data_IF_434006912430
#
_entry.id   IF_434006912430
#
_cell.length_a   1.000
_cell.length_b   1.000
_cell.length_c   1.000
_cell.angle_alpha   90.00
_cell.angle_beta   90.00
_cell.angle_gamma   90.00
#
_symmetry.space_group_name_H-M   'P 1'
#
loop_
_entity.id
_entity.type
_entity.pdbx_description
1 polymer ?
#
# COMPACT_ATOMS: atom_id res chain seq x y z
N UNK A 1 -57.04 9.32 2.98
CA UNK A 1 -58.17 7.85 3.14
C UNK A 1 -56.65 6.77 2.97
N UNK A 2 -56.80 5.84 3.94
CA UNK A 2 -56.42 4.51 3.96
C UNK A 2 -55.39 3.96 2.85
N UNK A 3 -54.22 2.73 2.71
CA UNK A 3 -53.66 2.64 2.10
C UNK A 3 -54.08 1.05 1.75
N UNK A 4 -53.65 0.16 0.68
CA UNK A 4 -53.50 -1.28 0.19
C UNK A 4 -52.07 -1.74 -0.26
N UNK A 5 -51.58 -2.39 0.41
CA UNK A 5 -51.61 -4.02 0.60
C UNK A 5 -51.85 -4.69 -0.07
N UNK A 6 -51.11 -5.71 -0.51
CA UNK A 6 -51.33 -7.11 -0.43
C UNK A 6 -49.40 -7.34 -0.70
N UNK A 7 -49.06 -8.57 -0.12
CA UNK A 7 -48.23 -9.38 0.06
C UNK A 7 -48.78 -10.84 -0.90
N UNK A 8 -47.92 -11.64 -1.44
CA UNK A 8 -47.72 -12.41 -1.76
C UNK A 8 -46.94 -13.57 -2.25
N UNK A 9 -45.99 -14.39 -2.26
CA UNK A 9 -46.37 -15.65 -1.39
C UNK A 9 -44.71 -16.29 -1.58
N UNK A 10 -44.36 -17.51 -0.48
CA UNK A 10 -43.39 -17.96 -1.38
C UNK A 10 -43.65 -19.46 -1.66
N UNK A 11 -43.16 -19.77 -2.82
CA UNK A 11 -42.97 -21.00 -2.99
C UNK A 11 -41.86 -21.95 -3.16
N UNK A 12 -41.08 -22.87 -2.43
CA UNK A 12 -40.53 -23.50 -2.74
C UNK A 12 -40.61 -24.65 -3.49
N UNK A 13 -40.19 -25.01 -4.64
CA UNK A 13 -39.95 -26.57 -5.04
C UNK A 13 -38.65 -27.08 -4.95
N UNK A 14 -38.32 -28.23 -4.08
CA UNK A 14 -37.60 -29.30 -4.28
C UNK A 14 -38.23 -30.35 -4.87
N UNK A 15 -36.79 -30.77 -6.15
CA UNK A 15 -37.43 -31.72 -7.23
C UNK A 15 -36.35 -33.06 -6.62
N UNK A 16 -36.38 -34.09 -5.66
CA UNK A 16 -35.53 -35.05 -5.52
C UNK A 16 -36.49 -36.00 -7.07
N UNK A 17 -35.25 -36.59 -7.69
CA UNK A 17 -35.42 -37.43 -8.60
C UNK A 17 -34.14 -38.54 -8.67
N UNK A 18 -33.94 -39.69 -7.70
CA UNK A 18 -33.16 -40.46 -7.68
C UNK A 18 -33.04 -41.16 -9.27
N UNK A 19 -31.84 -41.54 -9.56
CA UNK A 19 -31.76 -43.39 -10.15
C UNK A 19 -30.02 -42.97 -10.09
N UNK A 20 -29.95 -44.86 -9.79
CA UNK A 20 -28.77 -45.59 -9.70
C UNK A 20 -27.90 -45.46 -11.16
N UNK A 21 -26.84 -45.89 -10.12
CA UNK A 21 -25.63 -46.63 -11.28
C UNK A 21 -24.32 -46.74 -10.51
N UNK A 22 -24.10 -48.38 -9.64
CA UNK A 22 -23.16 -48.83 -9.45
C UNK A 22 -22.30 -49.18 -9.87
N UNK A 23 -20.97 -48.39 -10.19
CA UNK A 23 -19.90 -49.53 -10.14
C UNK A 23 -18.58 -49.03 -9.41
N UNK A 24 -18.04 -50.34 -9.37
CA UNK A 24 -16.73 -50.54 -8.30
C UNK A 24 -15.60 -50.09 -8.87
N UNK A 25 -14.49 -49.64 -8.32
CA UNK A 25 -13.08 -49.51 -8.90
C UNK A 25 -12.39 -48.67 -7.73
N UNK A 26 -11.52 -49.13 -6.49
CA UNK A 26 -10.56 -48.91 -6.35
C UNK A 26 -9.00 -48.86 -7.28
N UNK A 27 -9.07 -47.61 -7.48
CA UNK A 27 -7.31 -47.54 -8.00
C UNK A 27 -6.46 -46.21 -7.37
N UNK A 28 -5.62 -47.05 -5.50
CA UNK A 28 -4.66 -46.29 -5.13
C UNK A 28 -3.32 -45.92 -5.86
N UNK A 29 -3.37 -45.19 -6.95
CA UNK A 29 -2.27 -45.00 -7.55
C UNK A 29 -1.73 -44.26 -9.38
N UNK A 30 -2.16 -42.99 -8.64
CA UNK A 30 -1.98 -41.75 -9.36
C UNK A 30 -1.11 -41.26 -8.73
N UNK A 31 0.22 -40.83 -9.11
CA UNK A 31 1.25 -40.53 -8.47
C UNK A 31 1.30 -38.74 -8.51
N UNK A 32 0.88 -37.79 -7.51
CA UNK A 32 1.47 -37.01 -7.38
C UNK A 32 2.34 -36.13 -7.04
N UNK A 33 3.19 -36.38 -8.55
CA UNK A 33 4.29 -35.80 -8.69
C UNK A 33 4.54 -34.20 -8.97
N UNK A 34 4.13 -33.80 -8.13
CA UNK A 34 3.97 -32.23 -7.72
C UNK A 34 6.06 -31.95 -7.70
N UNK A 35 6.16 -31.91 -9.12
CA UNK A 35 7.63 -31.09 -8.90
C UNK A 35 7.93 -29.59 -7.97
N UNK A 36 8.61 -29.97 -6.97
CA UNK A 36 8.58 -29.41 -6.50
C UNK A 36 10.11 -28.15 -6.83
N UNK A 37 10.28 -28.74 -7.92
CA UNK A 37 12.10 -28.63 -8.38
C UNK A 37 12.03 -27.00 -9.17
N UNK A 38 11.09 -26.66 -10.10
CA UNK A 38 10.96 -25.74 -10.30
C UNK A 38 10.46 -23.92 -9.67
N UNK A 39 10.15 -24.43 -7.73
CA UNK A 39 10.42 -22.91 -7.30
C UNK A 39 11.74 -22.80 -7.04
N UNK A 40 12.89 -23.72 -7.11
CA UNK A 40 14.42 -23.27 -6.72
C UNK A 40 15.15 -22.50 -8.07
N UNK A 41 14.79 -22.18 -9.13
CA UNK A 41 15.30 -21.62 -10.12
C UNK A 41 15.44 -20.06 -10.27
N UNK A 42 16.59 -19.73 -9.58
CA UNK A 42 17.23 -18.58 -9.49
C UNK A 42 16.75 -16.57 -9.36
N UNK A 43 16.59 -17.14 -8.46
CA UNK A 43 16.74 -15.34 -7.67
C UNK A 43 17.88 -15.64 -6.63
N UNK A 44 19.09 -15.17 -7.15
CA UNK A 44 19.97 -14.65 -6.57
C UNK A 44 20.42 -13.97 -5.38
N UNK A 45 20.12 -14.47 -4.77
CA UNK A 45 19.90 -13.48 -3.19
C UNK A 45 21.22 -12.19 -2.79
N UNK A 46 21.48 -11.54 -3.91
CA UNK A 46 22.16 -9.79 -3.51
C UNK A 46 21.43 -9.17 -4.27
N UNK A 47 20.78 -7.97 -3.71
CA UNK A 47 20.28 -6.86 -3.42
C UNK A 47 18.55 -7.03 -3.71
N UNK A 48 17.60 -7.33 -3.03
CA UNK A 48 16.44 -8.01 -3.18
C UNK A 48 15.87 -6.33 -3.03
N UNK A 49 16.34 -5.02 -2.66
CA UNK A 49 15.85 -4.30 -3.19
C UNK A 49 16.63 -3.28 -2.61
N UNK A 50 17.58 -3.06 -3.38
CA UNK A 50 19.01 -1.92 -3.01
C UNK A 50 18.43 -0.94 -3.91
N UNK A 51 18.12 -1.29 -5.19
CA UNK A 51 17.51 0.25 -6.10
C UNK A 51 16.37 1.11 -5.59
N UNK A 52 15.52 -0.05 -4.56
CA UNK A 52 14.69 0.77 -4.11
C UNK A 52 15.01 1.77 -2.89
N UNK A 53 16.00 1.01 -1.87
CA UNK A 53 16.72 2.06 -1.23
C UNK A 53 17.21 3.23 -1.41
N UNK A 54 18.05 3.36 -2.69
CA UNK A 54 18.59 4.82 -3.26
C UNK A 54 17.55 5.38 -3.98
N UNK A 55 16.39 5.06 -4.35
CA UNK A 55 14.89 5.85 -4.60
C UNK A 55 15.05 6.70 -3.71
N UNK A 56 14.56 5.51 -2.30
CA UNK A 56 14.45 6.19 -0.83
C UNK A 56 14.77 7.28 -0.18
N UNK A 57 16.08 7.56 -0.31
CA UNK A 57 17.55 8.31 -0.24
C UNK A 57 17.18 9.23 -1.25
N UNK A 58 17.08 9.18 -2.11
CA UNK A 58 17.02 10.95 -3.05
C UNK A 58 15.54 11.15 -3.01
N UNK A 59 14.57 10.58 -2.96
CA UNK A 59 13.06 11.10 -2.39
C UNK A 59 13.55 11.80 -0.85
N UNK A 60 13.95 11.34 0.39
CA UNK A 60 14.06 12.08 1.52
C UNK A 60 15.00 13.25 1.32
N UNK A 61 16.04 13.20 0.59
CA UNK A 61 17.14 14.32 0.17
C UNK A 61 16.35 15.54 -0.79
N UNK A 62 15.45 14.87 -1.70
CA UNK A 62 14.99 16.13 -2.45
C UNK A 62 13.90 16.67 -1.42
N UNK A 63 12.81 16.28 -1.01
CA UNK A 63 11.71 16.42 0.02
C UNK A 63 12.69 17.61 1.18
N UNK A 64 13.83 16.79 1.71
CA UNK A 64 14.66 17.80 2.42
C UNK A 64 14.73 19.95 1.70
N UNK A 65 15.28 19.37 0.89
CA UNK A 65 15.72 20.57 -0.16
C UNK A 65 14.37 21.21 -0.52
N UNK A 66 13.19 20.64 -0.61
CA UNK A 66 11.90 21.16 -1.29
C UNK A 66 11.62 22.14 0.30
N UNK A 67 11.57 21.36 1.67
CA UNK A 67 11.61 22.39 3.11
C UNK A 67 12.50 22.95 2.68
N UNK A 68 13.66 23.50 2.76
CA UNK A 68 14.87 24.29 3.01
C UNK A 68 14.48 25.88 1.97
N UNK A 69 13.36 25.37 0.48
CA UNK A 69 13.28 26.56 -0.53
C UNK A 69 12.27 27.79 0.24
N UNK A 70 11.54 27.21 0.96
CA UNK A 70 10.78 27.77 1.85
C UNK A 70 10.60 28.82 2.42
N UNK A 71 10.87 29.89 1.61
CA UNK A 71 11.19 31.11 2.51
C UNK A 71 10.05 32.32 1.73
N UNK A 72 9.25 32.40 2.48
CA UNK A 72 7.87 33.44 2.62
C UNK A 72 8.52 34.90 2.51
N UNK A 73 9.74 35.22 2.70
CA UNK A 73 10.08 36.41 2.16
C UNK A 73 11.03 36.69 0.77
N UNK A 74 11.39 35.40 0.11
CA UNK A 74 11.81 35.52 -1.02
C UNK A 74 10.51 35.44 -2.17
N UNK A 75 10.06 35.94 -3.24
CA UNK A 75 9.05 36.52 -4.15
C UNK A 75 8.97 34.81 -5.13
N UNK A 76 10.40 33.96 -5.59
CA UNK A 76 10.71 33.25 -6.36
C UNK A 76 10.39 31.82 -5.26
N UNK A 77 10.14 31.66 -4.44
CA UNK A 77 10.49 30.38 -3.25
C UNK A 77 9.37 29.54 -4.39
N UNK A 78 8.02 29.67 -4.54
CA UNK A 78 7.22 28.98 -5.03
C UNK A 78 7.44 28.40 -6.16
N UNK A 79 8.25 29.35 -7.43
CA UNK A 79 8.48 28.59 -8.54
C UNK A 79 9.68 27.82 -8.42
N UNK A 80 10.84 28.08 -7.32
CA UNK A 80 11.85 26.52 -6.94
C UNK A 80 11.68 25.59 -6.70
N UNK A 81 10.36 25.90 -5.89
CA UNK A 81 9.42 24.61 -5.28
C UNK A 81 8.85 23.71 -6.39
N UNK A 82 8.37 24.58 -7.14
CA UNK A 82 7.27 23.73 -8.32
C UNK A 82 8.48 23.48 -9.01
N UNK A 83 9.28 23.90 -9.27
CA UNK A 83 10.35 23.15 -10.34
C UNK A 83 11.00 21.92 -9.65
N UNK A 84 11.27 21.62 -8.47
CA UNK A 84 11.86 20.99 -7.34
C UNK A 84 10.96 19.83 -7.47
N UNK A 85 9.64 19.70 -7.36
CA UNK A 85 8.34 18.47 -7.58
C UNK A 85 8.45 18.31 -8.92
N UNK A 86 8.42 18.36 -9.91
CA UNK A 86 9.15 18.51 -10.97
C UNK A 86 9.77 17.78 -11.40
N UNK A 87 11.36 18.05 -10.49
CA UNK A 87 12.85 17.04 -10.74
C UNK A 87 11.68 15.54 -9.78
N UNK A 88 11.27 15.85 -8.97
CA UNK A 88 10.83 14.79 -8.21
C UNK A 88 9.64 13.71 -9.03
N UNK A 89 9.34 13.49 -9.89
CA UNK A 89 8.28 13.36 -10.80
C UNK A 89 8.79 11.58 -10.94
N UNK A 90 10.67 11.53 -11.44
CA UNK A 90 10.75 10.32 -11.86
C UNK A 90 11.06 9.89 -10.95
N UNK A 91 11.45 10.22 -9.96
CA UNK A 91 12.14 9.45 -8.53
C UNK A 91 10.89 9.01 -8.16
N UNK A 92 9.62 9.35 -8.12
CA UNK A 92 8.31 8.54 -7.60
C UNK A 92 7.46 7.76 -8.09
N UNK A 93 7.71 7.82 -9.56
CA UNK A 93 7.47 6.84 -10.59
C UNK A 93 8.33 5.81 -10.32
N UNK A 94 9.75 5.70 -10.38
CA UNK A 94 10.43 4.42 -9.95
C UNK A 94 10.37 3.73 -8.97
N UNK A 95 10.03 4.40 -7.81
CA UNK A 95 9.75 3.98 -6.84
C UNK A 95 8.24 3.24 -6.45
N UNK A 96 7.18 3.90 -7.65
CA UNK A 96 5.84 3.32 -7.31
C UNK A 96 6.18 1.73 -8.43
N UNK A 97 7.05 2.11 -9.56
CA UNK A 97 7.17 1.04 -10.80
C UNK A 97 8.30 0.24 -10.17
N UNK A 98 8.88 -0.07 -8.84
CA UNK A 98 10.27 -1.29 -8.56
C UNK A 98 9.24 -1.68 -7.17
N UNK A 99 8.88 -2.84 -7.60
CA UNK A 99 8.42 -4.26 -6.81
C UNK A 99 9.37 -3.99 -5.70
N UNK A 100 8.78 -3.64 -4.17
CA UNK A 100 9.14 -4.29 -3.12
C UNK A 100 9.30 -5.73 -2.98
N UNK A 101 10.69 -5.98 -2.36
CA UNK A 101 10.91 -7.73 -2.00
C UNK A 101 11.23 -8.24 -0.94
N UNK A 102 11.68 -7.23 0.01
CA UNK A 102 11.94 -6.74 1.87
C UNK A 102 10.95 -6.11 2.06
N UNK A 103 10.94 -6.03 3.99
CA UNK A 103 10.02 -4.91 4.71
C UNK A 103 10.91 -3.68 4.77
N UNK A 104 12.13 -3.47 4.47
CA UNK A 104 12.96 -2.27 3.74
C UNK A 104 12.43 -0.95 2.88
N UNK A 105 12.31 -2.16 1.77
CA UNK A 105 11.62 -2.36 0.30
C UNK A 105 10.36 -1.18 0.29
N UNK A 106 9.56 -2.02 1.47
CA UNK A 106 8.18 -1.66 1.68
C UNK A 106 8.02 -0.50 2.54
N UNK A 107 8.95 -0.60 3.25
CA UNK A 107 9.06 0.80 4.23
C UNK A 107 9.30 2.34 3.30
N UNK A 108 10.43 1.90 2.25
CA UNK A 108 10.52 3.14 1.20
C UNK A 108 9.08 3.37 0.70
N UNK A 109 7.95 2.46 0.17
CA UNK A 109 6.90 2.57 -0.55
C UNK A 109 5.85 3.25 0.80
N UNK A 110 6.18 2.90 1.54
CA UNK A 110 5.04 3.41 2.83
C UNK A 110 5.51 4.56 2.93
N UNK A 111 6.28 5.38 2.92
CA UNK A 111 7.30 6.49 3.25
C UNK A 111 7.04 7.47 2.05
N UNK A 112 6.83 7.08 1.31
CA UNK A 112 6.47 8.15 -0.34
C UNK A 112 4.73 7.72 -0.42
N UNK A 113 3.93 6.77 0.21
CA UNK A 113 2.83 7.15 0.15
C UNK A 113 2.67 7.97 0.90
N UNK A 114 3.54 8.05 2.72
CA UNK A 114 2.79 9.25 3.66
C UNK A 114 3.16 11.18 2.86
N UNK A 115 3.96 10.50 1.77
CA UNK A 115 4.34 11.82 1.12
C UNK A 115 3.04 12.26 0.37
N UNK A 116 3.03 11.36 -0.10
CA UNK A 116 2.00 11.89 -1.30
C UNK A 116 0.50 11.87 -0.79
N UNK A 117 -0.01 11.07 0.58
CA UNK A 117 -1.01 11.98 1.40
C UNK A 117 -0.85 12.31 2.51
N UNK A 118 0.07 13.64 2.73
CA UNK A 118 0.65 14.23 3.69
C UNK A 118 -0.78 14.60 4.36
N UNK A 119 -1.90 15.19 3.96
CA UNK A 119 -3.26 15.81 4.42
C UNK A 119 -3.75 14.61 5.36
N UNK A 120 -3.66 13.69 5.40
CA UNK A 120 -3.79 12.35 6.78
C UNK A 120 -3.16 12.83 7.84
N UNK A 121 -2.32 13.90 8.06
CA UNK A 121 -1.41 14.10 9.14
C UNK A 121 -1.65 15.18 9.82
N UNK A 122 -2.40 15.99 9.27
CA UNK A 122 -3.11 17.50 9.22
C UNK A 122 -4.19 17.39 10.34
N UNK A 123 -4.34 16.43 11.02
CA UNK A 123 -6.02 16.43 11.55
C UNK A 123 -5.49 14.70 12.70
N UNK A 124 -5.69 14.94 13.71
CA UNK A 124 -6.15 14.20 14.66
C UNK A 124 -6.64 12.72 13.95
N UNK A 125 -5.98 11.14 14.38
CA UNK A 125 -6.42 10.01 13.46
C UNK A 125 -8.15 10.07 13.74
N UNK A 126 -8.92 10.13 14.77
CA UNK A 126 -10.18 10.09 15.55
C UNK A 126 -11.26 10.86 14.64
N UNK A 127 -10.51 12.06 14.09
CA UNK A 127 -10.87 13.11 13.27
C UNK A 127 -10.96 12.87 11.55
N UNK A 128 -10.49 11.67 10.97
CA UNK A 128 -9.88 11.44 9.94
C UNK A 128 -11.29 10.53 9.67
N UNK A 129 -11.73 10.98 8.02
CA UNK A 129 -12.44 9.72 7.56
C UNK A 129 -11.82 8.20 8.00
N UNK A 130 -13.12 7.46 7.21
CA UNK A 130 -12.87 6.29 7.76
C UNK A 130 -11.61 5.99 6.89
N UNK A 131 -11.59 6.23 5.56
CA UNK A 131 -10.16 6.23 4.21
C UNK A 131 -9.10 6.47 4.70
N UNK A 132 -8.80 7.85 5.04
CA UNK A 132 -7.90 8.59 5.67
C UNK A 132 -7.32 7.40 7.37
N UNK A 133 -8.13 7.31 7.82
CA UNK A 133 -7.83 6.63 8.90
C UNK A 133 -7.11 5.48 8.45
N UNK A 134 -7.80 4.50 7.47
CA UNK A 134 -7.45 2.80 7.36
C UNK A 134 -5.80 2.98 6.14
N UNK A 135 -6.06 4.26 5.54
CA UNK A 135 -4.64 4.23 4.82
C UNK A 135 -3.21 4.82 6.07
N UNK A 136 -3.63 5.60 6.76
CA UNK A 136 -2.61 6.29 7.75
C UNK A 136 -2.17 4.97 8.26
N UNK A 137 -3.05 4.50 9.05
CA UNK A 137 -2.63 2.90 10.10
C UNK A 137 -2.41 1.91 9.50
N UNK A 138 -1.93 1.83 8.04
CA UNK A 138 -1.42 1.11 7.38
C UNK A 138 -0.23 1.27 7.20
N UNK A 139 0.15 2.51 6.90
CA UNK A 139 1.30 3.14 6.47
C UNK A 139 2.33 3.17 7.49
N UNK A 140 1.83 3.93 9.12
CA UNK A 140 2.15 3.75 10.30
C UNK A 140 2.54 2.31 10.52
N UNK A 141 1.89 1.46 10.52
CA UNK A 141 2.68 -0.03 10.77
C UNK A 141 3.41 -0.36 10.03
N UNK A 142 3.35 -0.69 8.63
CA UNK A 142 4.57 -0.74 7.72
C UNK A 142 5.48 0.05 8.08
N UNK A 143 5.52 1.45 8.19
CA UNK A 143 7.17 2.20 8.57
C UNK A 143 7.54 1.71 9.61
N UNK A 144 6.42 1.66 10.93
CA UNK A 144 7.01 0.81 12.44
C UNK A 144 7.59 -0.34 12.32
N UNK A 145 6.93 -1.33 11.38
CA UNK A 145 8.03 -2.44 10.83
C UNK A 145 8.71 -2.41 10.40
N UNK A 146 9.34 -1.83 9.49
CA UNK A 146 10.26 -1.58 8.72
C UNK A 146 11.44 -0.71 9.26
N UNK A 147 11.14 0.12 10.68
CA UNK A 147 12.22 0.78 11.37
C UNK A 147 12.41 2.00 10.21
N UNK A 148 11.23 2.59 9.35
CA UNK A 148 11.54 3.57 8.65
C UNK A 148 10.42 4.82 9.23
N UNK A 149 11.21 5.98 9.55
CA UNK A 149 10.15 7.29 10.04
C UNK A 149 9.13 7.57 9.01
N UNK A 150 8.12 7.17 9.67
CA UNK A 150 6.82 7.95 8.16
C UNK A 150 6.46 9.60 8.85
N UNK A 151 6.98 10.04 9.76
CA UNK A 151 6.80 11.66 9.99
C UNK A 151 7.59 12.73 9.20
N UNK A 152 7.06 13.71 8.58
CA UNK A 152 7.46 14.39 7.60
C UNK A 152 7.98 15.98 8.62
N UNK A 153 7.05 16.06 9.98
CA UNK A 153 7.56 16.94 10.98
C UNK A 153 8.79 17.89 11.00
N UNK A 154 8.78 19.25 10.88
CA UNK A 154 9.43 20.00 12.08
C UNK A 154 9.68 20.13 13.13
N UNK A 155 10.26 19.06 14.36
CA UNK A 155 10.25 19.21 15.48
C UNK A 155 9.33 20.13 16.17
N UNK A 156 8.16 20.02 16.81
CA UNK A 156 7.26 21.07 17.39
C UNK A 156 8.42 21.47 19.00
N UNK A 157 8.73 22.49 19.02
CA UNK A 157 9.54 23.29 20.23
C UNK A 157 8.94 22.29 21.29
N UNK A 158 9.45 21.74 21.78
CA UNK A 158 10.06 21.14 23.67
C UNK A 158 9.96 23.01 24.48
N UNK A 159 9.31 23.11 25.30
CA UNK A 159 9.17 24.28 26.11
C UNK A 159 8.52 25.19 25.73
N UNK A 160 7.82 26.12 26.13
CA UNK A 160 7.34 26.07 28.28
C UNK A 160 5.94 26.66 27.90
#
# INVERSE_FOLDING_TARGET
MKPLSSQQSFESQTKVGSHSGHRDGDNPNNACSRSTSDLAKNRRATDDDFGLLVLGKQLEEALGKIRSLYDPASPDHLDRIETMLADLAPVEQAIMGTPARTIAGLGVKARHAAYVVSEYWDTPLDQNDWHARAVRSLIEAVCEVASVPYSFEPNPTEEN
#
